data_IF_440856697394
#
_entry.id   IF_440856697394
#
_cell.length_a   1.000
_cell.length_b   1.000
_cell.length_c   1.000
_cell.angle_alpha   90.00
_cell.angle_beta   90.00
_cell.angle_gamma   90.00
#
_symmetry.space_group_name_H-M   'P 1'
#
loop_
_entity.id
_entity.type
_entity.pdbx_description
1 polymer ?
#
# COMPACT_ATOMS: atom_id res chain seq x y z
N UNK A 1 -10.62 15.42 10.32
CA UNK A 1 -11.63 14.65 11.06
C UNK A 1 -10.26 13.24 10.00
N UNK A 2 -9.90 11.68 10.41
CA UNK A 2 -9.18 11.37 10.00
C UNK A 2 -10.32 9.98 9.47
N UNK A 3 -10.71 9.95 8.24
CA UNK A 3 -11.89 8.50 7.53
C UNK A 3 -11.02 7.57 7.21
N UNK A 4 -11.26 6.29 7.91
CA UNK A 4 -10.90 5.11 8.01
C UNK A 4 -12.05 4.26 7.21
N UNK A 5 -11.26 3.59 6.28
CA UNK A 5 -12.38 2.79 5.60
C UNK A 5 -13.46 1.78 5.68
N UNK A 6 -14.07 1.21 5.88
CA UNK A 6 -14.81 0.50 6.69
C UNK A 6 -14.46 -1.28 7.09
N UNK A 7 -14.78 -1.41 7.74
CA UNK A 7 -14.29 -2.67 8.38
C UNK A 7 -14.12 -3.83 6.94
N UNK A 8 -15.47 -3.90 6.25
CA UNK A 8 -15.40 -4.33 5.02
C UNK A 8 -14.33 -4.55 3.67
N UNK A 9 -14.28 -3.03 4.09
CA UNK A 9 -13.03 -2.55 2.83
C UNK A 9 -11.81 -3.27 3.40
N UNK A 10 -11.43 -3.32 4.54
CA UNK A 10 -10.08 -3.29 5.46
C UNK A 10 -9.89 -4.80 5.11
N UNK A 11 -11.20 -5.93 5.50
CA UNK A 11 -10.95 -6.95 5.47
C UNK A 11 -10.66 -7.71 3.63
N UNK A 12 -11.44 -6.60 2.86
CA UNK A 12 -10.92 -6.82 1.26
C UNK A 12 -10.03 -6.47 0.50
N UNK A 13 -9.18 -5.55 1.12
CA UNK A 13 -7.41 -5.16 1.62
C UNK A 13 -6.84 -6.16 1.99
N UNK A 14 -6.78 -6.86 2.88
CA UNK A 14 -5.98 -8.10 3.57
C UNK A 14 -6.08 -9.50 2.69
N UNK A 15 -7.41 -9.32 2.08
CA UNK A 15 -7.33 -10.59 0.98
C UNK A 15 -6.51 -10.31 -0.52
N UNK A 16 -7.23 -9.37 -0.52
CA UNK A 16 -6.33 -8.55 -2.19
C UNK A 16 -4.58 -8.28 -2.02
N UNK A 17 -3.99 -8.18 -0.86
CA UNK A 17 -2.89 -7.55 -0.95
C UNK A 17 -2.13 -8.62 0.89
N UNK A 18 -1.60 -9.96 0.27
CA UNK A 18 -1.63 -10.73 1.34
C UNK A 18 0.23 -10.77 1.52
N UNK A 19 0.54 -10.85 2.62
CA UNK A 19 2.06 -10.70 2.74
C UNK A 19 2.70 -11.36 1.54
N UNK A 20 3.72 -10.42 0.89
CA UNK A 20 4.65 -11.18 -0.25
C UNK A 20 3.78 -10.98 -1.19
N UNK A 21 2.64 -10.46 -1.42
CA UNK A 21 1.97 -9.90 -3.04
C UNK A 21 3.11 -8.50 -3.47
N UNK A 22 3.17 -8.73 -5.01
CA UNK A 22 4.48 -7.76 -5.87
C UNK A 22 3.44 -6.36 -5.85
N UNK A 23 3.56 -5.55 -5.68
CA UNK A 23 2.79 -4.10 -6.05
C UNK A 23 3.71 -3.50 -6.67
N UNK A 24 3.33 -2.26 -7.60
CA UNK A 24 3.79 -1.32 -8.18
C UNK A 24 3.16 0.41 -7.44
N UNK A 25 4.43 1.10 -7.63
CA UNK A 25 3.34 2.47 -7.10
C UNK A 25 2.83 2.98 -7.87
N UNK A 26 1.63 3.52 -7.80
CA UNK A 26 0.83 4.56 -8.88
C UNK A 26 1.43 6.08 -7.78
N UNK A 27 0.69 6.36 -7.12
CA UNK A 27 0.91 7.36 -6.21
C UNK A 27 0.84 7.16 -4.89
N UNK A 28 2.03 8.06 -4.35
CA UNK A 28 2.13 8.05 -2.61
C UNK A 28 2.47 9.35 -2.21
N UNK A 29 1.11 10.34 -1.48
CA UNK A 29 1.63 11.82 -1.26
C UNK A 29 2.16 11.34 0.15
N UNK A 30 3.59 11.67 0.57
CA UNK A 30 4.28 11.80 1.86
C UNK A 30 5.20 12.96 1.45
N UNK A 31 5.24 14.04 2.75
CA UNK A 31 5.92 15.07 2.67
C UNK A 31 6.97 14.61 2.88
N UNK A 32 7.52 13.80 3.90
CA UNK A 32 8.72 13.27 3.79
C UNK A 32 9.61 12.04 3.24
N UNK A 33 9.12 11.35 2.72
CA UNK A 33 9.18 10.48 1.90
C UNK A 33 8.69 10.05 0.59
N UNK A 34 9.26 10.12 -0.69
CA UNK A 34 8.82 9.82 -2.11
C UNK A 34 9.14 8.75 -2.79
N UNK A 35 7.78 8.10 -2.78
CA UNK A 35 8.47 6.79 -3.73
C UNK A 35 7.28 7.07 -5.23
N UNK A 36 8.76 7.13 -5.64
CA UNK A 36 8.01 7.66 -7.47
C UNK A 36 7.31 6.33 -7.98
N UNK A 37 6.42 6.84 -9.00
CA UNK A 37 5.13 6.04 -9.80
C UNK A 37 6.25 5.03 -10.31
N UNK A 38 6.05 4.10 -10.78
CA UNK A 38 6.42 2.81 -11.17
C UNK A 38 7.49 1.61 -10.59
N UNK A 39 7.68 2.19 -9.24
CA UNK A 39 8.50 1.69 -8.24
C UNK A 39 8.34 0.67 -7.69
N UNK A 40 8.58 -0.86 -7.86
CA UNK A 40 7.59 -2.30 -7.60
C UNK A 40 8.05 -2.37 -5.98
N UNK A 41 7.44 -3.24 -5.03
CA UNK A 41 7.72 -3.48 -3.48
C UNK A 41 7.11 -4.86 -3.37
N UNK A 42 7.38 -5.06 -2.52
CA UNK A 42 6.44 -6.33 -1.87
C UNK A 42 5.58 -6.24 -0.13
N UNK A 43 4.63 -6.11 -0.70
CA UNK A 43 3.70 -6.25 0.88
C UNK A 43 4.04 -6.96 2.05
N UNK A 44 4.04 -5.92 2.81
CA UNK A 44 4.35 -7.03 4.58
C UNK A 44 3.21 -7.34 4.88
N UNK A 45 1.67 -6.82 4.94
CA UNK A 45 0.78 -6.62 5.69
C UNK A 45 0.00 -5.48 5.53
N UNK A 46 -1.30 -5.62 5.76
CA UNK A 46 -2.47 -4.70 5.91
C UNK A 46 -3.41 -4.58 7.17
N UNK A 47 -2.75 -3.10 7.73
CA UNK A 47 -3.30 -3.28 8.95
C UNK A 47 -5.03 -2.52 9.20
N UNK A 48 -5.38 -2.83 10.32
CA UNK A 48 -6.57 -2.69 10.38
C UNK A 48 -7.30 -1.06 10.03
N UNK A 49 -6.25 -0.21 9.78
CA UNK A 49 -7.14 1.11 9.56
C UNK A 49 -6.71 1.18 7.72
N UNK A 50 -6.59 0.32 7.18
CA UNK A 50 -6.80 -0.03 5.74
C UNK A 50 -5.27 0.59 5.02
N UNK A 51 -4.07 0.44 5.45
CA UNK A 51 -2.96 0.94 5.38
C UNK A 51 -2.12 -0.38 4.87
N UNK A 52 -1.62 -0.40 3.42
CA UNK A 52 -0.83 -1.29 3.17
C UNK A 52 0.46 -1.71 3.29
N UNK A 53 1.16 -1.94 3.83
CA UNK A 53 2.67 -1.58 4.03
C UNK A 53 3.19 -2.29 3.23
N UNK A 54 4.57 -1.44 2.49
CA UNK A 54 4.96 -2.14 1.41
C UNK A 54 6.52 -1.86 1.67
N UNK A 55 7.44 -3.10 2.05
CA UNK A 55 8.90 -2.86 1.54
C UNK A 55 8.57 -2.79 0.16
N UNK A 56 9.75 -1.48 -0.29
CA UNK A 56 9.73 -0.94 -1.55
C UNK A 56 11.03 -1.59 -2.22
N UNK A 57 11.51 -1.57 -3.44
CA UNK A 57 12.52 -2.18 -3.76
C UNK A 57 13.80 -1.13 -3.81
N UNK A 58 13.11 0.17 -3.86
CA UNK A 58 14.42 0.93 -3.21
C UNK A 58 15.15 1.35 -1.75
N UNK A 59 14.26 0.17 -1.17
CA UNK A 59 15.09 0.08 0.10
C UNK A 59 14.37 0.99 1.09
N UNK A 60 12.98 1.50 0.57
CA UNK A 60 12.51 2.38 1.79
C UNK A 60 10.88 1.36 1.90
N UNK A 61 10.40 1.72 3.28
CA UNK A 61 9.25 0.81 3.68
C UNK A 61 8.29 2.21 4.23
N UNK A 62 7.39 2.15 3.32
CA UNK A 62 6.24 3.09 3.35
C UNK A 62 4.81 2.65 3.08
N UNK A 63 3.67 2.97 4.19
CA UNK A 63 2.70 2.39 3.80
C UNK A 63 1.51 3.22 2.62
N UNK A 64 1.36 2.58 1.91
CA UNK A 64 -0.03 3.11 0.85
C UNK A 64 -1.48 3.24 1.81
N UNK A 65 -2.13 4.30 2.33
CA UNK A 65 -3.20 4.64 2.81
C UNK A 65 -4.62 4.44 1.72
N UNK A 66 -5.82 3.71 1.82
CA UNK A 66 -6.54 3.07 1.43
C UNK A 66 -7.49 4.67 0.70
N UNK A 67 -7.94 4.94 -0.20
CA UNK A 67 -8.37 5.94 -0.68
C UNK A 67 -7.30 7.58 -0.98
N UNK A 68 -6.59 7.45 -0.31
CA UNK A 68 -5.07 8.56 -0.84
C UNK A 68 -4.19 8.50 -1.53
N UNK A 69 -3.69 6.91 -1.44
CA UNK A 69 -2.28 6.51 -2.35
C UNK A 69 -3.00 5.80 -3.13
N UNK A 70 -2.12 5.10 -4.27
CA UNK A 70 -2.37 4.35 -5.39
C UNK A 70 -1.42 3.48 -5.48
N UNK A 71 -1.28 2.38 -5.19
CA UNK A 71 -0.95 1.33 -5.49
C UNK A 71 -1.31 0.21 -6.07
N UNK A 72 -0.97 -0.93 -7.30
CA UNK A 72 -1.71 -1.69 -7.74
C UNK A 72 -0.87 -3.07 -8.19
N UNK A 73 -1.45 -4.13 -7.91
CA UNK A 73 -0.53 -5.55 -7.96
C UNK A 73 0.50 -5.70 -9.25
N UNK A 74 1.50 -6.54 -9.34
CA UNK A 74 2.02 -6.81 -10.52
C UNK A 74 2.01 -7.52 -11.06
N UNK A 75 1.84 -7.97 -12.08
CA UNK A 75 1.17 -9.35 -12.91
C UNK A 75 2.72 -10.37 -12.60
N UNK A 76 2.81 -11.40 -12.24
CA UNK A 76 3.81 -12.33 -12.48
C UNK A 76 3.72 -12.39 -13.92
#
# INVERSE_FOLDING_TARGET
>A
MINYPPREIVERLKKQYPQGTRVECGSIEDIYTTIPPGTTGTVIGVDDIGTVHVQWDNGKALGAAYGVDWIRKVKA
#
